data_IF_817278035453
#
_entry.id   IF_817278035453
#
_cell.length_a   1.000
_cell.length_b   1.000
_cell.length_c   1.000
_cell.angle_alpha   90.00
_cell.angle_beta   90.00
_cell.angle_gamma   90.00
#
_symmetry.space_group_name_H-M   'P 1'
#
loop_
_entity.id
_entity.type
_entity.pdbx_description
1 polymer ?
#
# COMPACT_ATOMS: atom_id res chain seq x y z
N UNK A 1 -15.10 11.28 21.09
CA UNK A 1 -16.07 10.01 20.89
C UNK A 1 -15.27 9.19 21.33
N UNK A 2 -15.48 8.57 22.71
CA UNK A 2 -14.93 7.19 23.16
C UNK A 2 -16.04 6.20 23.00
N UNK A 3 -15.45 5.29 22.14
CA UNK A 3 -15.98 3.67 21.90
C UNK A 3 -16.04 3.46 20.52
N UNK A 4 -16.28 2.19 20.32
CA UNK A 4 -16.28 1.40 19.19
C UNK A 4 -16.47 2.20 17.84
N UNK A 5 -17.52 3.16 18.13
CA UNK A 5 -17.94 4.25 16.95
C UNK A 5 -16.84 4.93 16.57
N UNK A 6 -16.04 5.62 17.44
CA UNK A 6 -14.82 6.44 16.94
C UNK A 6 -13.94 5.33 15.98
N UNK A 7 -13.42 3.97 16.30
CA UNK A 7 -12.85 3.21 15.82
C UNK A 7 -13.50 2.82 14.30
N UNK A 8 -14.58 2.62 14.41
CA UNK A 8 -15.30 2.66 12.86
C UNK A 8 -14.87 3.14 12.10
N UNK A 9 -15.21 4.91 12.15
CA UNK A 9 -15.18 5.65 11.77
C UNK A 9 -13.46 6.20 11.15
N UNK A 10 -12.52 5.83 12.08
CA UNK A 10 -11.39 6.11 12.02
C UNK A 10 -10.64 5.22 10.89
N UNK A 11 -11.46 3.40 10.98
CA UNK A 11 -10.84 2.73 9.85
C UNK A 11 -11.80 3.27 8.54
N UNK A 12 -12.44 3.45 9.05
CA UNK A 12 -13.73 4.03 7.08
C UNK A 12 -13.00 5.00 6.80
N UNK A 13 -12.76 6.41 7.36
CA UNK A 13 -11.92 7.28 6.50
C UNK A 13 -10.77 7.01 6.28
N UNK A 14 -9.68 6.38 6.95
CA UNK A 14 -8.24 5.71 6.39
C UNK A 14 -8.60 4.86 5.48
N UNK A 15 -9.84 3.26 5.38
CA UNK A 15 -9.54 2.49 4.66
C UNK A 15 -10.14 3.32 3.21
N UNK A 16 -10.85 4.32 3.16
CA UNK A 16 -11.49 5.13 2.33
C UNK A 16 -10.49 6.04 1.52
N UNK A 17 -9.30 6.57 2.28
CA UNK A 17 -8.32 7.54 1.95
C UNK A 17 -7.28 6.48 0.84
N UNK A 18 -7.40 5.13 1.66
CA UNK A 18 -6.28 4.36 1.14
C UNK A 18 -6.52 3.52 -0.19
N UNK A 19 -8.02 3.02 -0.24
CA UNK A 19 -8.66 3.03 -1.81
C UNK A 19 -8.53 3.95 -2.55
N UNK A 20 -8.90 5.01 -2.31
CA UNK A 20 -8.89 6.25 -3.91
C UNK A 20 -7.30 6.16 -3.76
N UNK A 21 -6.64 6.61 -2.62
CA UNK A 21 -5.25 6.58 -2.90
C UNK A 21 -4.46 5.58 -3.98
N UNK A 22 -4.66 4.51 -3.85
CA UNK A 22 -4.23 3.29 -4.55
C UNK A 22 -4.70 3.11 -5.36
N UNK A 23 -6.05 2.75 -6.07
CA UNK A 23 -6.94 3.05 -7.30
C UNK A 23 -6.10 4.39 -8.23
N UNK A 24 -5.94 5.86 -7.58
CA UNK A 24 -5.51 6.27 -8.76
C UNK A 24 -3.62 6.01 -8.57
N UNK A 25 -3.34 5.59 -7.92
CA UNK A 25 -1.76 5.05 -8.45
C UNK A 25 -1.46 3.99 -9.00
N UNK A 26 -2.60 2.60 -9.02
CA UNK A 26 -2.66 1.79 -9.91
C UNK A 26 -3.43 2.16 -11.46
N UNK A 27 -4.04 3.20 -11.61
CA UNK A 27 -4.57 3.96 -12.46
C UNK A 27 -3.21 4.44 -13.67
N UNK A 28 -2.58 4.92 -12.98
CA UNK A 28 -0.97 5.55 -13.42
C UNK A 28 0.25 4.58 -13.66
N UNK A 29 -0.18 3.18 -13.17
CA UNK A 29 0.08 2.44 -12.98
C UNK A 29 0.30 1.60 -14.72
N UNK A 30 -1.30 1.22 -14.80
CA UNK A 30 -2.07 1.05 -16.17
C UNK A 30 -1.67 1.64 -17.36
N UNK A 31 -1.53 2.84 -16.92
CA UNK A 31 -1.03 4.17 -18.06
C UNK A 31 0.32 3.60 -18.80
N UNK A 32 1.21 3.76 -17.45
CA UNK A 32 2.50 3.38 -17.88
C UNK A 32 3.65 2.22 -18.31
N UNK A 33 2.82 1.43 -17.36
CA UNK A 33 2.97 0.09 -17.89
C UNK A 33 2.51 -1.20 -19.25
N UNK A 34 1.11 -0.22 -19.31
CA UNK A 34 0.02 -0.52 -20.43
C UNK A 34 -0.63 0.42 -20.87
N UNK A 35 -0.11 0.81 -21.27
CA UNK A 35 -0.44 2.12 -22.67
C UNK A 35 -1.49 1.65 -23.84
N UNK A 36 -1.56 0.55 -23.97
CA UNK A 36 -2.88 -0.05 -25.07
C UNK A 36 -3.76 0.25 -24.47
N UNK A 37 -4.44 -0.01 -23.11
CA UNK A 37 -5.71 -0.21 -22.79
C UNK A 37 -6.04 1.29 -22.76
N UNK A 38 -7.29 1.07 -23.16
CA UNK A 38 -8.71 2.15 -23.43
C UNK A 38 -8.92 2.69 -21.93
N UNK A 39 -9.37 3.81 -22.22
CA UNK A 39 -9.41 4.89 -20.71
C UNK A 39 -10.52 4.21 -19.82
N UNK A 40 -11.61 3.34 -20.77
CA UNK A 40 -12.46 2.90 -19.96
C UNK A 40 -11.71 1.54 -19.12
N UNK A 41 -11.28 0.40 -19.67
CA UNK A 41 -10.60 -0.60 -18.73
C UNK A 41 -9.72 -0.07 -17.61
N UNK A 42 -8.21 1.12 -18.09
CA UNK A 42 -8.18 1.94 -17.16
C UNK A 42 -9.01 2.00 -16.08
N UNK A 43 -10.17 2.79 -15.89
CA UNK A 43 -11.08 3.84 -15.15
C UNK A 43 -11.56 1.66 -14.22
N UNK A 44 -11.81 1.28 -15.28
CA UNK A 44 -12.44 -0.53 -14.05
C UNK A 44 -11.32 -1.07 -13.51
N UNK A 45 -10.42 -1.01 -14.26
CA UNK A 45 -9.28 -1.85 -13.67
C UNK A 45 -8.28 -1.57 -12.30
N UNK A 46 -8.63 -0.01 -12.21
CA UNK A 46 -7.91 0.60 -11.67
C UNK A 46 -8.59 0.98 -10.20
N UNK A 47 -9.68 0.58 -10.26
CA UNK A 47 -10.61 -0.22 -8.69
C UNK A 47 -10.44 -1.32 -8.07
N UNK A 48 -10.61 -2.22 -9.21
CA UNK A 48 -10.31 -3.70 -9.02
C UNK A 48 -8.73 -3.81 -8.26
N UNK A 49 -7.65 -3.33 -8.94
CA UNK A 49 -6.19 -3.15 -8.60
C UNK A 49 -6.15 -2.28 -6.50
N UNK A 50 -7.09 -0.95 -6.74
CA UNK A 50 -6.85 0.01 -5.50
C UNK A 50 -7.75 -1.03 -4.46
N UNK A 51 -8.78 -2.06 -4.76
CA UNK A 51 -9.28 -3.13 -3.47
C UNK A 51 -8.10 -4.04 -3.80
N UNK A 52 -7.84 -4.91 -4.22
CA UNK A 52 -6.73 -6.17 -3.95
C UNK A 52 -5.49 -5.36 -3.49
N UNK A 53 -5.21 -4.11 -4.17
CA UNK A 53 -3.95 -3.41 -2.66
C UNK A 53 -4.19 -3.37 -1.35
N UNK A 54 -5.39 -3.29 -1.17
CA UNK A 54 -5.55 -2.64 0.60
C UNK A 54 -5.99 -4.51 0.88
N UNK A 55 -6.34 -5.00 0.26
CA UNK A 55 -6.63 -6.25 0.71
C UNK A 55 -5.21 -6.71 1.32
N UNK A 56 -4.49 -7.11 0.05
CA UNK A 56 -2.92 -7.69 0.51
C UNK A 56 -2.41 -6.62 1.55
N UNK A 57 -2.51 -4.99 1.75
CA UNK A 57 -2.55 -4.60 3.19
C UNK A 57 -2.84 -4.91 4.08
N UNK A 58 -4.32 -5.45 4.27
CA UNK A 58 -4.37 -6.25 5.41
C UNK A 58 -4.14 -7.60 5.93
N UNK A 59 -3.64 -8.54 4.78
CA UNK A 59 -3.35 -9.45 4.87
C UNK A 59 -1.76 -9.37 5.02
N UNK A 60 -0.83 -8.60 5.25
CA UNK A 60 0.50 -8.47 5.85
C UNK A 60 0.65 -7.67 6.99
N UNK A 61 -0.02 -6.80 6.91
CA UNK A 61 -0.55 -5.72 8.37
C UNK A 61 -0.21 -6.42 9.74
N UNK A 62 -0.29 -7.55 9.65
CA UNK A 62 -0.34 -8.51 11.15
C UNK A 62 0.52 -8.83 11.33
N UNK A 63 1.24 -9.75 10.22
CA UNK A 63 2.69 -9.98 10.61
C UNK A 63 3.94 -8.98 10.03
N UNK A 64 3.49 -7.82 9.48
CA UNK A 64 4.44 -6.71 9.73
C UNK A 64 4.46 -5.67 10.83
N UNK A 65 3.65 -5.87 11.68
CA UNK A 65 3.18 -5.32 12.87
C UNK A 65 4.06 -6.11 14.48
N UNK A 66 3.92 -7.71 13.82
CA UNK A 66 5.66 -8.68 14.68
C UNK A 66 6.96 -8.43 14.36
N UNK A 67 7.53 -8.27 13.45
CA UNK A 67 8.44 -8.03 12.61
C UNK A 67 9.01 -6.38 13.04
N UNK A 68 8.02 -5.55 12.63
CA UNK A 68 8.40 -4.06 13.55
C UNK A 68 8.48 -4.21 15.03
N UNK A 69 8.11 -4.81 15.85
CA UNK A 69 8.43 -5.20 17.12
C UNK A 69 9.82 -5.46 17.05
N UNK A 70 10.04 -6.44 16.94
CA UNK A 70 10.98 -7.28 16.62
C UNK A 70 12.39 -6.17 16.15
N UNK A 71 12.23 -6.09 15.04
CA UNK A 71 13.23 -4.96 14.28
C UNK A 71 13.52 -3.70 15.31
N UNK A 72 12.28 -3.17 16.26
CA UNK A 72 12.93 -2.43 16.86
C UNK A 72 13.41 -2.47 18.35
N UNK A 73 13.33 -3.19 18.61
CA UNK A 73 13.91 -4.11 19.67
C UNK A 73 15.13 -4.56 19.16
N UNK A 74 15.49 -5.19 17.78
CA UNK A 74 17.23 -5.08 17.75
C UNK A 74 17.68 -3.43 17.74
N UNK A 75 17.14 -2.49 17.03
CA UNK A 75 17.83 -1.39 16.76
C UNK A 75 18.11 -0.35 16.98
N UNK A 76 16.95 -0.40 18.41
CA UNK A 76 16.70 0.75 19.08
C UNK A 76 15.60 2.23 18.79
N UNK A 77 15.85 1.94 16.85
CA UNK A 77 15.61 3.51 16.06
C UNK A 77 14.24 3.70 15.76
N UNK A 78 13.59 3.75 15.83
CA UNK A 78 11.78 3.77 15.20
C UNK A 78 12.18 3.95 13.89
N UNK A 79 12.61 5.08 13.53
CA UNK A 79 12.76 5.20 12.32
C UNK A 79 13.39 4.02 11.07
N UNK A 80 14.29 3.32 11.68
CA UNK A 80 15.35 2.53 10.95
C UNK A 80 14.53 1.47 11.11
N UNK A 81 13.73 0.92 12.17
CA UNK A 81 12.90 0.02 11.79
C UNK A 81 11.66 0.05 10.78
N UNK A 82 11.01 1.09 11.30
CA UNK A 82 10.41 1.53 10.16
C UNK A 82 10.80 1.37 8.68
N UNK A 83 11.77 1.97 8.35
CA UNK A 83 12.35 1.88 6.92
C UNK A 83 12.85 0.39 6.32
N UNK A 84 13.37 -0.25 7.64
CA UNK A 84 13.78 -2.00 6.88
C UNK A 84 12.38 -2.74 7.02
N UNK A 85 11.93 -2.37 7.77
CA UNK A 85 10.45 -3.20 7.31
C UNK A 85 9.15 -2.75 6.36
N UNK A 86 8.77 -1.45 6.79
CA UNK A 86 7.97 -0.87 5.64
C UNK A 86 8.27 -1.41 4.12
N UNK A 87 9.20 -0.34 3.85
CA UNK A 87 10.03 -0.01 2.53
C UNK A 87 10.25 -1.47 1.77
N UNK A 88 10.78 -2.93 2.25
CA UNK A 88 10.55 -3.86 1.59
C UNK A 88 9.86 -4.55 1.29
N UNK A 89 8.23 -5.03 2.11
CA UNK A 89 7.37 -4.87 2.50
C UNK A 89 6.22 -4.23 1.38
N UNK A 90 6.04 -2.93 1.48
CA UNK A 90 5.21 -2.35 0.54
C UNK A 90 6.01 -2.61 -0.68
N UNK A 91 7.18 -2.52 -1.24
CA UNK A 91 8.16 -3.03 -2.72
C UNK A 91 7.79 -4.29 -3.32
N UNK A 92 7.71 -5.61 -2.00
CA UNK A 92 6.82 -6.64 -2.60
C UNK A 92 5.23 -6.37 -2.60
N UNK A 93 4.50 -5.94 -2.13
CA UNK A 93 2.97 -5.76 -2.12
C UNK A 93 2.77 -4.91 -3.80
N UNK A 94 3.43 -3.72 -3.81
CA UNK A 94 3.39 -3.38 -4.92
C UNK A 94 3.89 -4.36 -6.44
N UNK A 95 4.50 -5.09 -6.43
CA UNK A 95 5.76 -5.87 -6.96
C UNK A 95 4.41 -7.17 -7.02
N UNK A 96 3.53 -7.68 -6.35
CA UNK A 96 1.71 -8.39 -6.57
C UNK A 96 0.81 -7.52 -7.46
N UNK A 97 0.74 -6.80 -7.29
CA UNK A 97 -0.20 -6.00 -8.12
C UNK A 97 0.57 -5.88 -9.64
N UNK A 98 1.63 -5.91 -10.02
CA UNK A 98 1.67 -5.91 -11.55
C UNK A 98 1.65 -7.39 -12.32
N UNK A 99 1.47 -8.41 -11.57
CA UNK A 99 0.93 -9.61 -12.71
C UNK A 99 -0.27 -9.86 -12.53
N UNK A 100 -1.42 -9.01 -12.05
CA UNK A 100 -2.70 -8.55 -11.30
C UNK A 100 -3.39 -7.42 -12.91
N UNK A 101 -1.86 -7.17 -13.48
CA UNK A 101 -2.54 -6.46 -14.61
C UNK A 101 -2.60 -6.86 -15.65
N UNK A 102 -3.39 -6.35 -16.69
CA UNK A 102 -3.20 -6.98 -18.26
C UNK A 102 -2.29 -7.76 -18.80
N UNK A 103 -1.74 -9.32 -19.36
CA UNK A 103 -0.79 -9.16 -19.89
C UNK A 103 0.25 -9.75 -19.33
N UNK A 104 -0.23 -9.14 -17.28
CA UNK A 104 0.83 -9.63 -16.42
C UNK A 104 1.34 -11.42 -16.17
N UNK A 105 2.75 -11.12 -16.17
CA UNK A 105 3.14 -12.50 -15.61
C UNK A 105 3.78 -12.56 -14.32
N UNK A 106 3.53 -13.33 -13.16
CA UNK A 106 4.65 -13.74 -12.31
C UNK A 106 5.75 -14.76 -12.41
N UNK A 107 7.06 -13.85 -11.59
CA UNK A 107 8.07 -14.67 -11.50
C UNK A 107 8.93 -13.56 -10.36
N UNK A 108 9.39 -14.66 -9.47
CA UNK A 108 9.87 -14.53 -8.33
C UNK A 108 11.06 -13.83 -8.55
N UNK A 109 11.98 -13.49 -9.19
CA UNK A 109 12.78 -12.13 -10.00
C UNK A 109 11.63 -11.33 -10.48
N UNK A 110 11.03 -11.34 -10.78
CA UNK A 110 9.65 -9.72 -11.41
C UNK A 110 9.72 -9.60 -10.07
N UNK A 111 9.20 -10.03 -8.69
CA UNK A 111 8.66 -9.62 -7.76
C UNK A 111 9.86 -9.04 -6.55
N UNK A 112 10.97 -9.84 -7.08
CA UNK A 112 11.85 -9.03 -5.75
C UNK A 112 12.54 -7.87 -6.62
N UNK A 113 12.78 -8.07 -8.05
CA UNK A 113 13.73 -6.90 -8.63
C UNK A 113 12.89 -6.09 -9.25
N UNK A 114 12.18 -6.45 -9.99
CA UNK A 114 11.13 -5.94 -11.04
C UNK A 114 11.74 -6.00 -12.45
N UNK A 115 10.84 -6.22 -13.83
CA UNK A 115 11.37 -6.60 -15.09
C UNK A 115 11.83 -5.87 -15.89
N UNK A 116 11.52 -4.10 -15.72
CA UNK A 116 11.84 -3.23 -16.20
C UNK A 116 12.22 -1.96 -15.01
N UNK A 117 12.66 -0.60 -16.07
CA UNK A 117 12.68 0.76 -14.79
C UNK A 117 11.84 1.18 -15.00
N UNK A 118 10.33 1.49 -15.86
CA UNK A 118 9.38 2.13 -15.36
C UNK A 118 8.37 1.75 -14.09
N UNK A 119 8.59 0.02 -14.13
CA UNK A 119 7.66 -0.44 -13.47
C UNK A 119 8.42 -0.51 -11.71
N UNK A 120 10.01 -0.35 -11.91
CA UNK A 120 10.70 -0.08 -10.42
C UNK A 120 10.32 1.51 -9.87
N UNK A 121 10.24 2.21 -10.91
CA UNK A 121 10.08 3.45 -10.73
C UNK A 121 8.67 3.67 -10.29
N UNK A 122 7.51 3.20 -10.92
CA UNK A 122 6.02 2.67 -10.31
C UNK A 122 5.95 1.77 -8.86
N UNK A 123 6.90 1.30 -8.35
CA UNK A 123 6.86 1.13 -7.29
C UNK A 123 7.54 1.31 -5.73
N UNK A 124 8.56 2.32 -6.30
CA UNK A 124 9.09 3.04 -5.56
C UNK A 124 8.47 4.47 -5.23
N UNK A 125 7.60 4.60 -6.26
CA UNK A 125 6.41 6.00 -6.43
C UNK A 125 5.37 5.83 -5.26
N UNK A 126 5.37 4.24 -5.61
CA UNK A 126 3.92 3.57 -4.69
C UNK A 126 4.24 3.48 -3.27
N UNK A 127 5.23 3.33 -3.06
CA UNK A 127 5.82 3.37 -1.59
C UNK A 127 5.20 5.01 -1.04
N UNK A 128 6.06 6.11 -1.87
CA UNK A 128 5.73 7.14 -1.48
C UNK A 128 4.42 7.31 -1.12
N UNK A 129 3.54 7.17 -1.83
CA UNK A 129 2.04 6.87 -2.09
C UNK A 129 1.37 6.30 -0.76
N UNK A 130 1.84 4.82 -0.74
CA UNK A 130 1.51 4.71 0.84
C UNK A 130 1.74 5.36 1.93
N UNK A 131 3.43 5.92 1.52
CA UNK A 131 3.73 6.51 2.93
C UNK A 131 2.87 7.99 3.31
N UNK A 132 2.36 8.70 2.18
CA UNK A 132 1.58 10.14 2.49
C UNK A 132 0.21 9.55 2.83
N UNK A 133 -0.14 8.55 1.83
CA UNK A 133 -1.57 8.13 3.01
C UNK A 133 -1.50 7.70 4.24
N UNK A 134 -0.44 6.96 4.78
CA UNK A 134 -0.36 6.72 6.31
C UNK A 134 -0.13 8.34 7.36
N UNK A 135 -0.06 9.57 6.70
CA UNK A 135 0.11 10.96 7.21
C UNK A 135 -1.48 10.86 7.39
N UNK A 136 -2.70 10.25 7.02
CA UNK A 136 -4.12 10.62 7.25
C UNK A 136 -4.26 10.07 7.97
N UNK A 137 -4.01 8.59 8.27
CA UNK A 137 -3.86 7.83 9.56
C UNK A 137 -3.20 8.60 11.08
N UNK A 138 -2.15 9.59 10.84
CA UNK A 138 -1.34 10.20 11.48
C UNK A 138 -2.40 11.24 12.05
N UNK A 139 -2.58 11.82 11.09
CA UNK A 139 -3.51 13.44 11.26
C UNK A 139 -4.72 12.77 12.27
N UNK A 140 -5.26 11.93 11.64
CA UNK A 140 -6.39 11.38 12.20
C UNK A 140 -6.55 11.16 13.78
N UNK A 141 -5.21 10.28 14.23
CA UNK A 141 -5.31 10.29 15.82
C UNK A 141 -4.96 10.99 16.28
N UNK A 142 -3.73 12.17 16.29
CA UNK A 142 -3.60 13.66 16.32
C UNK A 142 -5.06 14.37 16.32
N UNK A 143 -6.11 14.42 16.06
CA UNK A 143 -6.85 14.47 16.24
C UNK A 143 -8.61 14.11 17.03
N UNK A 144 -7.57 12.45 17.90
CA UNK A 144 -8.52 12.19 18.71
C UNK A 144 -9.06 10.77 18.01
N UNK A 145 -8.95 10.73 16.78
CA UNK A 145 -9.85 9.95 16.05
C UNK A 145 -8.73 8.48 16.14
N UNK A 146 -9.20 7.28 16.60
CA UNK A 146 -9.09 6.46 16.84
C UNK A 146 -9.00 5.25 15.28
N UNK A 147 -8.08 4.48 15.55
CA UNK A 147 -8.88 3.20 13.95
C UNK A 147 -7.66 2.17 13.98
N UNK A 148 -8.20 1.02 13.38
CA UNK A 148 -7.05 -0.25 12.63
C UNK A 148 -6.05 0.27 12.18
N UNK A 149 -5.75 1.33 11.88
CA UNK A 149 -4.27 2.33 10.76
C UNK A 149 -3.48 1.58 10.77
N UNK A 150 -2.56 0.93 11.51
CA UNK A 150 -1.26 -0.15 11.48
C UNK A 150 -1.38 -1.18 10.43
N UNK A 151 -2.87 -2.07 10.65
CA UNK A 151 -3.50 -2.95 9.80
C UNK A 151 -3.45 -3.06 7.98
N UNK A 152 -3.64 -2.17 7.36
CA UNK A 152 -3.38 -1.40 6.17
C UNK A 152 -1.78 -0.50 5.61
N UNK A 153 -1.48 -1.63 5.41
CA UNK A 153 0.08 -1.41 5.00
C UNK A 153 0.18 -0.64 3.59
#
# INVERSE_FOLDING_TARGET
>A
MEGIGGVILGTLIYGTAKVLGYRWWCGVGLTWLRPELSADAIRRRSWELGMIRLLIGFGVGIPMAALHAMVLELTGVQALAYLLVYVPIRWFEWGLIVPLMPAGKLSWGQLWCGQHRTERQWRLYGIAVSCALDVVFLVGVLNGIRGMGRIFC
#
